data_IF_063118081759
#
_entry.id   IF_063118081759
#
_cell.length_a   1.000
_cell.length_b   1.000
_cell.length_c   1.000
_cell.angle_alpha   90.00
_cell.angle_beta   90.00
_cell.angle_gamma   90.00
#
_symmetry.space_group_name_H-M   'P 1'
#
loop_
_entity.id
_entity.type
_entity.pdbx_description
1 polymer ?
#
# COMPACT_ATOMS: atom_id res chain seq x y z
N UNK A 1 -14.61 10.18 9.33
CA UNK A 1 -14.03 10.29 8.08
C UNK A 1 -14.74 9.62 6.66
N UNK A 2 -14.25 10.65 5.98
CA UNK A 2 -15.02 9.90 4.18
C UNK A 2 -14.18 9.01 3.39
N UNK A 3 -13.18 7.98 4.34
CA UNK A 3 -12.33 7.05 3.91
C UNK A 3 -11.70 7.14 2.93
N UNK A 4 -11.36 8.49 2.48
CA UNK A 4 -10.28 8.58 1.65
C UNK A 4 -9.30 9.73 1.91
N UNK A 5 -8.43 9.22 1.57
CA UNK A 5 -6.56 9.81 1.53
C UNK A 5 -6.14 10.39 0.01
N UNK A 6 -6.22 11.95 -0.52
CA UNK A 6 -5.31 11.85 -1.45
C UNK A 6 -3.78 12.40 -1.12
N UNK A 7 -2.99 11.92 -1.97
CA UNK A 7 -1.90 12.22 -1.71
C UNK A 7 -0.79 12.62 -3.48
N UNK A 8 -0.37 13.66 -3.15
CA UNK A 8 0.44 13.76 -4.68
C UNK A 8 2.40 14.04 -4.21
N UNK A 9 2.68 12.74 -4.92
CA UNK A 9 4.08 12.55 -5.00
C UNK A 9 4.42 12.74 -5.80
N UNK A 10 5.71 13.59 -6.13
CA UNK A 10 7.30 14.14 -7.11
C UNK A 10 8.21 12.82 -6.87
N UNK A 11 8.02 11.54 -8.40
CA UNK A 11 8.66 11.11 -8.51
C UNK A 11 9.43 10.74 -10.00
N UNK A 12 10.52 10.26 -10.10
CA UNK A 12 11.16 10.30 -11.24
C UNK A 12 10.52 8.94 -12.24
N UNK A 13 10.02 9.21 -13.70
CA UNK A 13 10.41 8.43 -14.26
C UNK A 13 11.07 6.95 -13.91
N UNK A 14 9.95 5.57 -13.43
CA UNK A 14 10.45 4.52 -13.21
C UNK A 14 9.60 3.16 -13.22
N UNK A 15 10.25 2.16 -12.34
CA UNK A 15 9.22 1.02 -11.60
C UNK A 15 9.04 1.26 -10.30
N UNK A 16 7.89 1.38 -9.53
CA UNK A 16 7.84 1.90 -8.36
C UNK A 16 6.41 0.43 -7.75
N UNK A 17 7.29 0.00 -6.49
CA UNK A 17 6.14 -0.51 -6.00
C UNK A 17 5.51 0.41 -4.61
N UNK A 18 4.19 0.89 -4.41
CA UNK A 18 3.58 1.93 -3.29
C UNK A 18 3.08 0.98 -2.82
N UNK A 19 3.97 0.89 -1.08
CA UNK A 19 2.52 0.43 -0.20
C UNK A 19 2.49 1.33 0.99
N UNK A 20 0.91 1.20 1.43
CA UNK A 20 0.49 2.34 2.78
C UNK A 20 0.43 1.79 3.30
N UNK A 21 0.59 1.96 4.88
CA UNK A 21 0.47 1.56 6.30
C UNK A 21 -0.54 2.96 6.94
N UNK A 22 -1.75 1.93 7.49
CA UNK A 22 -2.02 3.46 8.67
C UNK A 22 -1.65 2.77 9.80
N UNK A 23 -0.95 3.02 9.95
CA UNK A 23 -0.12 3.17 11.45
C UNK A 23 -0.91 3.54 12.65
N UNK A 24 -1.70 2.86 13.53
CA UNK A 24 -2.57 3.42 13.85
C UNK A 24 -2.11 4.05 15.37
N UNK A 25 -0.86 3.48 15.92
CA UNK A 25 0.17 3.34 16.67
C UNK A 25 1.17 4.17 16.88
N UNK A 26 1.57 4.80 15.84
CA UNK A 26 2.58 5.83 15.73
C UNK A 26 3.73 5.17 16.00
N UNK A 27 4.02 3.44 15.76
CA UNK A 27 5.29 2.92 16.03
C UNK A 27 6.30 2.75 14.62
N UNK A 28 6.05 3.65 13.52
CA UNK A 28 6.25 3.04 12.07
C UNK A 28 6.69 1.65 12.46
N UNK A 29 5.42 0.76 12.50
CA UNK A 29 6.08 -0.46 11.66
C UNK A 29 4.41 -1.00 11.29
N UNK A 30 4.38 -1.83 10.80
CA UNK A 30 3.43 -2.59 10.59
C UNK A 30 2.92 -3.97 11.80
N UNK A 31 2.35 -3.35 12.77
CA UNK A 31 2.03 -4.36 13.79
C UNK A 31 1.13 -5.67 13.36
N UNK A 32 1.79 -6.64 13.79
CA UNK A 32 1.19 -8.03 13.86
C UNK A 32 1.27 -9.23 15.17
N UNK A 33 0.56 -9.67 14.84
CA UNK A 33 0.35 -10.81 15.97
C UNK A 33 1.50 -11.91 15.87
N UNK A 34 1.03 -12.76 17.06
CA UNK A 34 1.89 -14.11 17.05
C UNK A 34 1.68 -14.99 16.10
N UNK A 35 0.67 -14.93 15.35
CA UNK A 35 1.03 -15.65 13.82
C UNK A 35 1.08 -14.97 12.51
N UNK A 36 1.88 -13.60 12.97
CA UNK A 36 2.70 -12.56 11.74
C UNK A 36 1.16 -12.14 10.54
N UNK A 37 -0.20 -12.10 11.24
CA UNK A 37 -1.30 -11.53 10.67
C UNK A 37 -1.29 -9.82 11.13
N UNK A 38 -0.96 -8.71 9.86
CA UNK A 38 -1.89 -7.68 10.35
C UNK A 38 -2.59 -7.40 11.50
N UNK A 39 -2.30 -5.98 12.14
CA UNK A 39 -3.11 -5.76 13.13
C UNK A 39 -3.85 -4.02 12.88
N UNK A 40 -3.22 -3.51 11.62
CA UNK A 40 -3.76 -1.95 11.34
C UNK A 40 -3.66 -2.28 9.54
N UNK A 41 -4.14 -1.65 8.88
CA UNK A 41 -4.40 -0.99 7.71
C UNK A 41 -3.50 -1.32 7.02
N UNK A 42 -3.32 -1.78 6.00
CA UNK A 42 -2.10 -1.95 5.29
C UNK A 42 -2.99 -2.06 3.16
N UNK A 43 -2.28 -1.62 2.80
CA UNK A 43 -2.72 -1.71 1.01
C UNK A 43 -0.98 -1.21 0.11
N UNK A 44 -1.63 -1.55 -0.95
CA UNK A 44 -0.38 -1.48 -2.35
C UNK A 44 -1.02 -1.21 -3.52
N UNK A 45 -0.15 -0.64 -4.21
CA UNK A 45 -0.84 0.74 -5.19
C UNK A 45 -1.28 0.00 -6.47
N UNK A 46 -2.12 -0.31 -6.53
CA UNK A 46 -3.38 -1.15 -8.05
C UNK A 46 -3.29 -2.28 -7.89
N UNK A 47 -3.32 -2.69 -6.29
CA UNK A 47 -3.12 -4.13 -6.07
C UNK A 47 -4.34 -4.71 -4.31
N UNK A 48 -4.77 -5.46 -4.91
CA UNK A 48 -5.46 -5.47 -3.28
C UNK A 48 -5.22 -7.27 -3.23
N UNK A 49 -5.29 -7.37 -1.77
CA UNK A 49 -4.26 -8.51 -1.24
C UNK A 49 -5.19 -9.42 -1.09
N UNK A 50 -6.41 -10.21 -2.10
CA UNK A 50 -7.10 -11.01 -1.72
C UNK A 50 -6.58 -12.47 -0.95
N UNK A 51 -5.83 -13.00 -1.82
CA UNK A 51 -5.13 -15.02 -0.84
C UNK A 51 -4.34 -14.37 0.48
N UNK A 52 -4.13 -15.43 1.20
CA UNK A 52 -3.55 -15.31 2.21
C UNK A 52 -1.71 -15.61 1.83
N UNK A 53 -0.94 -14.70 1.21
CA UNK A 53 -0.05 -15.47 0.52
C UNK A 53 0.62 -13.57 0.63
N UNK A 54 1.56 -13.46 1.15
CA UNK A 54 2.26 -11.84 1.16
C UNK A 54 2.37 -11.90 -0.81
N UNK A 55 2.28 -10.24 -0.68
CA UNK A 55 2.70 -10.20 -2.27
C UNK A 55 4.44 -10.08 -2.41
N UNK A 56 4.70 -10.12 -3.77
CA UNK A 56 5.93 -9.85 -4.43
C UNK A 56 6.10 -8.55 -4.70
N UNK A 57 7.21 -7.92 -4.94
CA UNK A 57 6.71 -6.88 -5.88
C UNK A 57 6.38 -6.48 -7.49
N UNK A 58 6.62 -7.96 -7.45
CA UNK A 58 6.18 -7.81 -8.85
C UNK A 58 4.58 -7.66 -9.25
N UNK A 59 3.64 -8.12 -7.99
CA UNK A 59 2.02 -8.06 -7.57
C UNK A 59 1.64 -6.63 -7.73
N UNK A 60 2.41 -5.58 -7.45
CA UNK A 60 2.07 -4.40 -7.52
C UNK A 60 2.90 -3.13 -7.95
N UNK A 61 4.01 -3.50 -8.65
CA UNK A 61 4.52 -2.46 -9.46
C UNK A 61 4.02 -1.71 -10.19
N UNK A 62 4.44 -0.39 -10.39
CA UNK A 62 3.95 0.02 -11.34
C UNK A 62 4.69 1.18 -12.19
N UNK A 63 4.58 1.36 -13.72
CA UNK A 63 5.66 2.17 -14.14
C UNK A 63 4.87 3.27 -14.07
N UNK A 64 5.96 4.06 -13.68
CA UNK A 64 5.50 5.51 -13.70
C UNK A 64 6.18 6.43 -14.69
N UNK A 65 5.69 7.24 -14.79
CA UNK A 65 5.42 7.95 -16.38
C UNK A 65 5.84 9.34 -15.97
N UNK A 66 5.95 9.62 -16.81
CA UNK A 66 6.10 11.93 -16.94
C UNK A 66 5.07 12.39 -16.60
N UNK A 67 3.83 12.06 -17.42
CA UNK A 67 2.41 12.73 -16.80
C UNK A 67 1.19 11.56 -16.45
N UNK A 68 0.36 12.00 -15.96
CA UNK A 68 -0.84 10.89 -15.51
C UNK A 68 -0.85 10.20 -15.66
N UNK A 69 -0.19 9.81 -14.18
CA UNK A 69 0.04 8.51 -13.10
C UNK A 69 -1.48 8.78 -12.23
N UNK A 70 -2.05 8.04 -12.06
CA UNK A 70 -3.16 7.97 -10.87
C UNK A 70 -2.66 6.42 -10.27
N UNK A 71 -2.56 6.14 -9.34
CA UNK A 71 -2.36 5.36 -8.55
C UNK A 71 -3.64 4.71 -7.26
N UNK A 72 -4.43 3.81 -7.01
CA UNK A 72 -5.43 3.29 -6.44
C UNK A 72 -4.90 2.98 -5.63
N UNK A 73 -5.07 2.94 -3.90
CA UNK A 73 -4.74 1.86 -3.01
C UNK A 73 -5.92 1.52 -1.74
N UNK A 74 -6.27 0.41 -1.83
CA UNK A 74 -7.11 -0.36 -1.52
C UNK A 74 -7.03 -0.59 0.36
N UNK A 75 -7.24 0.21 1.52
CA UNK A 75 -6.70 -0.13 2.34
C UNK A 75 -7.48 -1.26 2.99
N UNK A 76 -6.76 -2.24 3.74
CA UNK A 76 -7.25 -3.72 4.06
C UNK A 76 -7.34 -3.61 5.57
N UNK A 77 -7.96 -4.00 6.25
CA UNK A 77 -7.78 -4.50 7.37
C UNK A 77 -8.27 -6.07 7.53
N UNK A 78 -7.59 -6.77 8.37
CA UNK A 78 -8.06 -8.09 8.99
C UNK A 78 -8.66 -8.37 9.88
#
# INVERSE_FOLDING_TARGET
>A
MNGVLSVQLKLEQGEFGIALIDDENENSELDRNVIKVPKEGFGFSDFYLEQLKKPSFNDFKKQIKLANNNITIRVKYL
#
